data_IF_048562387712
#
_entry.id   IF_048562387712
#
_cell.length_a   1.000
_cell.length_b   1.000
_cell.length_c   1.000
_cell.angle_alpha   90.00
_cell.angle_beta   90.00
_cell.angle_gamma   90.00
#
_symmetry.space_group_name_H-M   'P 1'
#
loop_
_entity.id
_entity.type
_entity.pdbx_description
1 polymer ?
#
# COMPACT_ATOMS: atom_id res chain seq x y z
N UNK A 1 -26.93 -28.58 -1.46
CA UNK A 1 -27.82 -27.06 -0.25
C UNK A 1 -26.95 -25.96 -1.33
N UNK A 2 -27.99 -25.58 -1.41
CA UNK A 2 -27.48 -23.75 -2.01
C UNK A 2 -27.54 -22.52 -0.84
N UNK A 3 -26.80 -22.29 -0.69
CA UNK A 3 -26.28 -21.42 0.05
C UNK A 3 -26.73 -20.09 -0.19
N UNK A 4 -27.32 -19.13 0.49
CA UNK A 4 -28.40 -17.96 0.74
C UNK A 4 -27.26 -17.05 0.67
N UNK A 5 -27.39 -16.34 -0.34
CA UNK A 5 -26.55 -15.01 -0.92
C UNK A 5 -26.86 -14.11 0.61
N UNK A 6 -25.93 -13.57 1.17
CA UNK A 6 -25.79 -12.60 2.17
C UNK A 6 -25.24 -11.23 1.11
N UNK A 7 -26.51 -10.25 1.21
CA UNK A 7 -26.20 -8.85 0.39
C UNK A 7 -25.99 -7.80 1.63
N UNK A 8 -25.16 -7.42 1.44
CA UNK A 8 -24.51 -6.20 2.56
C UNK A 8 -25.82 -5.34 1.83
N UNK A 9 -26.15 -4.36 3.65
CA UNK A 9 -26.86 -3.18 3.31
C UNK A 9 -25.87 -1.90 2.83
N UNK A 10 -26.88 -1.25 2.17
CA UNK A 10 -26.27 0.14 1.94
C UNK A 10 -25.89 1.08 3.32
N UNK A 11 -24.82 1.24 4.11
CA UNK A 11 -24.59 2.29 5.16
C UNK A 11 -24.43 3.30 4.88
N UNK A 12 -25.54 4.26 5.62
CA UNK A 12 -25.39 5.53 5.19
C UNK A 12 -24.06 6.27 5.76
N UNK A 13 -23.20 6.81 5.48
CA UNK A 13 -22.11 8.10 5.52
C UNK A 13 -20.78 7.00 5.51
N UNK A 14 -20.96 5.57 4.79
CA UNK A 14 -19.63 5.11 4.21
C UNK A 14 -19.01 5.74 3.16
N UNK A 15 -17.40 5.08 3.01
CA UNK A 15 -16.97 5.53 1.66
C UNK A 15 -17.32 4.88 0.48
N UNK A 16 -17.70 5.13 -0.61
CA UNK A 16 -17.80 4.23 -1.77
C UNK A 16 -16.85 3.16 -1.93
N UNK A 17 -17.48 1.94 -1.87
CA UNK A 17 -16.27 0.73 -2.60
C UNK A 17 -15.31 0.93 -3.80
N UNK A 18 -14.25 0.60 -3.58
CA UNK A 18 -13.35 0.35 -4.45
C UNK A 18 -13.78 0.04 -5.81
N UNK A 19 -14.78 -0.93 -5.58
CA UNK A 19 -15.26 -1.46 -6.65
C UNK A 19 -16.78 -1.66 -6.57
N UNK A 20 -17.14 -0.62 -7.07
CA UNK A 20 -18.89 -0.18 -7.15
C UNK A 20 -19.65 -1.77 -7.85
N UNK A 21 -19.23 -1.38 -9.21
CA UNK A 21 -19.89 -2.47 -9.79
C UNK A 21 -18.84 -3.48 -10.51
N UNK A 22 -18.61 -4.49 -10.02
CA UNK A 22 -17.74 -5.35 -10.56
C UNK A 22 -17.79 -5.85 -12.16
N UNK A 23 -18.81 -6.13 -12.78
CA UNK A 23 -19.73 -6.15 -14.34
C UNK A 23 -18.84 -5.02 -15.22
N UNK A 24 -19.15 -4.51 -14.74
CA UNK A 24 -18.34 -3.12 -15.35
C UNK A 24 -16.57 -2.42 -15.81
N UNK A 25 -16.53 -2.92 -14.55
CA UNK A 25 -14.83 -2.55 -14.33
C UNK A 25 -14.55 -3.50 -14.48
N UNK A 26 -15.37 -4.96 -14.84
CA UNK A 26 -14.36 -5.95 -15.38
C UNK A 26 -14.37 -5.98 -17.41
N UNK A 27 -15.18 -5.59 -17.56
CA UNK A 27 -15.86 -5.16 -19.21
C UNK A 27 -14.98 -4.14 -19.39
N UNK A 28 -14.68 -3.30 -19.16
CA UNK A 28 -13.66 -2.16 -19.27
C UNK A 28 -12.24 -2.05 -18.57
N UNK A 29 -11.79 -3.27 -18.13
CA UNK A 29 -9.72 -3.36 -17.80
C UNK A 29 -9.60 -3.61 -18.89
N UNK A 30 -8.80 -2.88 -18.81
CA UNK A 30 -7.52 -3.35 -19.69
C UNK A 30 -5.69 -3.15 -18.75
N UNK A 31 -4.88 -3.92 -19.35
CA UNK A 31 -3.73 -3.34 -18.94
C UNK A 31 -3.28 -2.22 -18.77
N UNK A 32 -3.26 -1.62 -20.22
CA UNK A 32 -2.93 -0.03 -20.28
C UNK A 32 -3.52 1.04 -19.53
N UNK A 33 -4.87 0.67 -19.07
CA UNK A 33 -5.45 1.48 -18.13
C UNK A 33 -5.17 1.20 -16.82
N UNK A 34 -4.57 0.21 -16.59
CA UNK A 34 -4.33 -0.08 -14.80
C UNK A 34 -2.91 0.11 -15.00
N UNK A 35 -1.87 0.45 -16.12
CA UNK A 35 -0.16 1.55 -15.89
C UNK A 35 -0.89 2.40 -16.43
N UNK A 36 -1.50 3.38 -16.34
CA UNK A 36 -1.76 4.14 -16.89
C UNK A 36 -2.39 5.28 -15.56
N UNK A 37 -2.93 4.19 -14.55
CA UNK A 37 -3.04 4.41 -12.89
C UNK A 37 -2.00 4.82 -12.23
N UNK A 38 -0.82 4.36 -12.87
CA UNK A 38 0.53 4.66 -12.04
C UNK A 38 1.35 5.56 -12.38
N UNK A 39 1.85 6.41 -11.63
CA UNK A 39 3.12 7.62 -11.77
C UNK A 39 4.07 7.56 -12.31
N UNK A 40 5.25 5.84 -12.11
CA UNK A 40 5.89 5.55 -12.53
C UNK A 40 7.38 5.95 -12.24
N UNK A 41 8.59 6.19 -12.80
CA UNK A 41 9.57 6.74 -12.43
C UNK A 41 9.88 7.41 -13.49
N UNK A 42 10.90 8.51 -13.58
CA UNK A 42 11.38 9.38 -14.34
C UNK A 42 11.92 9.16 -15.96
N UNK A 43 12.46 7.65 -15.67
CA UNK A 43 13.72 6.80 -16.17
C UNK A 43 12.06 5.69 -16.83
N UNK A 44 10.75 6.10 -16.83
CA UNK A 44 10.04 5.10 -17.38
C UNK A 44 9.58 3.62 -16.65
N UNK A 45 10.31 3.66 -15.88
CA UNK A 45 10.41 2.12 -14.73
C UNK A 45 8.97 2.55 -13.65
N UNK A 46 9.05 1.33 -13.13
CA UNK A 46 8.11 1.04 -12.14
C UNK A 46 8.09 0.46 -11.14
N UNK A 47 8.39 1.35 -9.77
CA UNK A 47 8.29 0.46 -8.01
C UNK A 47 7.19 0.94 -7.73
N UNK A 48 7.08 -0.24 -7.32
CA UNK A 48 6.13 -0.75 -6.01
C UNK A 48 5.73 0.27 -5.44
N UNK A 49 6.90 0.28 -4.53
CA UNK A 49 7.27 1.03 -3.00
C UNK A 49 6.91 2.85 -3.55
N UNK A 50 7.57 3.28 -3.98
CA UNK A 50 7.10 4.12 -4.76
C UNK A 50 5.67 4.61 -4.85
N UNK A 51 5.24 3.64 -5.95
CA UNK A 51 3.57 3.36 -6.40
C UNK A 51 2.58 3.31 -5.35
N UNK A 52 3.30 2.56 -3.81
CA UNK A 52 2.44 2.73 -2.74
C UNK A 52 2.91 3.57 -1.59
N UNK A 53 4.44 4.10 -1.58
CA UNK A 53 4.04 4.87 -0.20
C UNK A 53 4.81 6.36 -1.18
N UNK A 54 6.01 6.55 -1.61
CA UNK A 54 6.34 7.64 -1.61
C UNK A 54 5.49 8.79 -2.88
N UNK A 55 4.77 8.27 -3.76
CA UNK A 55 4.17 9.50 -4.59
C UNK A 55 2.95 9.46 -3.71
N UNK A 56 2.60 9.32 -2.44
CA UNK A 56 1.35 9.91 -1.58
C UNK A 56 2.02 10.76 -0.54
N UNK A 57 3.39 11.35 -0.99
CA UNK A 57 3.56 12.30 -0.38
C UNK A 57 3.89 13.38 -0.90
N UNK A 58 4.26 13.06 -2.26
CA UNK A 58 4.12 14.16 -3.27
C UNK A 58 2.18 14.93 -3.35
N UNK A 59 1.31 13.87 -3.28
CA UNK A 59 -0.34 14.02 -3.44
C UNK A 59 -0.72 14.80 -2.13
N UNK A 60 0.44 15.15 -1.21
CA UNK A 60 -0.18 15.70 0.05
C UNK A 60 -1.03 14.87 1.17
N UNK A 61 -0.34 13.87 0.99
CA UNK A 61 -1.35 13.08 2.07
C UNK A 61 -0.22 11.96 3.08
N UNK A 62 0.59 13.16 3.49
CA UNK A 62 1.68 12.57 3.61
C UNK A 62 2.05 12.39 5.56
N UNK A 63 0.63 13.14 5.93
CA UNK A 63 0.40 12.78 7.48
C UNK A 63 -1.04 11.87 7.26
N UNK A 64 -1.31 11.69 6.78
CA UNK A 64 -2.62 10.63 6.61
C UNK A 64 -1.84 9.15 7.35
N UNK A 65 -2.97 8.83 7.79
CA UNK A 65 -2.56 6.98 8.69
C UNK A 65 -2.41 6.08 7.52
N UNK A 66 -1.37 5.56 6.94
CA UNK A 66 -1.17 4.68 5.83
C UNK A 66 -1.27 2.97 6.51
N UNK A 67 -0.61 2.80 7.61
CA UNK A 67 -0.65 1.38 8.64
C UNK A 67 -1.46 1.59 9.68
N UNK A 68 -2.32 1.29 10.60
CA UNK A 68 -2.81 1.05 11.46
C UNK A 68 -2.87 -0.30 12.06
N UNK A 69 -1.43 -0.62 13.38
CA UNK A 69 -1.58 -2.02 13.67
C UNK A 69 -2.31 -2.17 15.22
N UNK A 70 -3.11 -2.54 15.59
CA UNK A 70 -3.69 -3.48 16.54
C UNK A 70 -2.93 -4.33 17.41
N UNK A 71 -2.92 -3.70 18.71
CA UNK A 71 -1.86 -4.86 19.15
C UNK A 71 -3.03 -5.82 20.32
N UNK A 72 -3.01 -6.83 21.52
CA UNK A 72 -3.25 -7.67 21.48
C UNK A 72 -4.77 -7.04 22.48
N UNK A 73 -3.94 -6.26 23.27
CA UNK A 73 -5.07 -5.18 24.27
C UNK A 73 -5.89 -4.15 23.48
N UNK A 74 -5.81 -4.08 22.25
CA UNK A 74 -6.73 -3.16 21.19
C UNK A 74 -5.87 -1.87 21.53
N UNK A 75 -4.91 -1.56 21.75
CA UNK A 75 -4.00 -0.21 21.53
C UNK A 75 -3.57 -0.32 20.32
N UNK A 76 -4.04 0.84 20.19
CA UNK A 76 -3.37 0.71 18.58
C UNK A 76 -1.68 2.14 18.35
N UNK A 77 -1.31 1.56 17.21
CA UNK A 77 -0.22 2.17 17.01
C UNK A 77 -0.18 2.64 14.76
N UNK A 78 -0.47 3.88 14.82
CA UNK A 78 -0.56 4.61 14.05
C UNK A 78 0.92 4.86 13.04
N UNK A 79 0.85 4.69 11.81
CA UNK A 79 2.25 4.97 11.04
C UNK A 79 1.48 5.72 9.85
N UNK A 80 1.78 7.51 9.26
CA UNK A 80 1.53 8.02 8.47
C UNK A 80 2.38 7.48 7.39
N UNK A 81 2.14 8.34 6.32
CA UNK A 81 2.98 8.06 5.05
C UNK A 81 4.14 8.68 5.20
N UNK A 82 4.59 9.50 5.52
CA UNK A 82 5.96 9.97 6.30
C UNK A 82 7.05 9.30 6.77
N UNK A 83 5.73 8.58 7.68
CA UNK A 83 6.72 7.71 8.23
C UNK A 83 7.31 6.81 7.85
N UNK A 84 6.43 5.70 7.03
CA UNK A 84 6.78 4.94 6.43
C UNK A 84 8.19 5.32 5.52
N UNK A 85 7.88 6.53 4.62
CA UNK A 85 9.00 6.78 3.82
C UNK A 85 10.23 6.94 4.29
N UNK A 86 10.02 7.31 5.77
CA UNK A 86 11.40 7.88 6.46
C UNK A 86 12.28 6.62 6.80
N UNK A 87 10.68 5.50 7.09
CA UNK A 87 11.67 4.25 7.74
C UNK A 87 12.11 3.30 6.86
N UNK A 88 11.55 3.20 6.24
CA UNK A 88 12.26 3.05 4.64
C UNK A 88 13.42 3.42 3.69
N UNK A 89 13.51 4.82 4.51
CA UNK A 89 14.66 5.19 3.89
C UNK A 89 15.86 4.78 4.41
N UNK A 90 15.85 4.58 5.72
CA UNK A 90 16.40 4.86 7.27
C UNK A 90 17.29 3.19 6.69
N UNK A 91 16.20 2.44 6.33
CA UNK A 91 16.60 1.27 6.54
C UNK A 91 17.33 0.90 5.28
N UNK A 92 17.24 1.63 4.05
CA UNK A 92 17.63 1.38 2.73
C UNK A 92 19.43 1.71 2.58
N UNK A 93 19.81 2.99 3.71
CA UNK A 93 20.61 3.45 4.15
C UNK A 93 21.62 2.53 4.97
N UNK A 94 20.87 1.70 5.80
CA UNK A 94 21.81 0.70 6.94
C UNK A 94 22.35 -0.42 6.03
N UNK A 95 21.50 -0.50 4.86
CA UNK A 95 21.62 -2.09 4.22
C UNK A 95 22.90 -1.35 3.58
N UNK A 96 22.88 0.05 2.87
CA UNK A 96 24.03 0.51 2.07
C UNK A 96 25.53 0.14 3.10
N UNK A 97 25.40 0.97 3.90
CA UNK A 97 26.23 1.10 5.39
C UNK A 97 26.60 -0.48 5.34
N UNK A 98 26.29 -1.43 5.46
CA UNK A 98 26.17 -2.64 5.49
C UNK A 98 27.11 -3.76 4.15
N UNK A 99 27.16 -2.85 3.04
CA UNK A 99 28.06 -2.66 1.87
C UNK A 99 26.85 -3.92 1.02
N UNK A 100 25.71 -3.84 1.74
CA UNK A 100 24.58 -4.43 0.72
C UNK A 100 24.48 -3.69 -0.86
N UNK A 101 24.48 -4.55 -2.13
CA UNK A 101 24.48 -3.52 -3.33
C UNK A 101 23.44 -3.94 -4.15
N UNK A 102 23.20 -3.36 -4.82
CA UNK A 102 21.76 -3.66 -6.10
C UNK A 102 21.93 -4.87 -6.66
N UNK A 103 21.13 -5.55 -6.52
CA UNK A 103 20.33 -7.18 -7.09
C UNK A 103 21.08 -7.96 -5.72
N UNK A 104 21.73 -8.06 -4.87
CA UNK A 104 21.92 -8.78 -3.77
C UNK A 104 20.50 -8.92 -2.96
N UNK A 105 20.61 -10.15 -2.40
CA UNK A 105 19.66 -10.98 -1.40
C UNK A 105 19.46 -10.54 -0.25
N UNK A 106 18.42 -9.75 0.10
CA UNK A 106 18.30 -9.81 1.78
C UNK A 106 17.09 -10.56 1.72
N UNK A 107 16.98 -11.26 3.34
CA UNK A 107 16.16 -12.26 4.20
C UNK A 107 16.02 -11.71 5.26
N UNK A 108 14.80 -11.80 5.60
CA UNK A 108 14.17 -11.09 6.61
C UNK A 108 13.48 -12.11 7.82
N UNK A 109 13.31 -12.44 8.90
CA UNK A 109 12.83 -13.25 9.29
C UNK A 109 11.95 -13.06 10.67
N UNK A 110 10.83 -12.18 10.75
CA UNK A 110 10.20 -11.11 11.37
C UNK A 110 8.82 -11.98 12.16
N UNK A 111 8.51 -11.57 13.09
CA UNK A 111 6.93 -11.49 13.79
C UNK A 111 5.82 -10.64 13.34
N UNK A 112 4.81 -10.74 13.97
CA UNK A 112 3.81 -9.86 13.29
C UNK A 112 4.35 -8.49 14.42
N UNK A 113 4.93 -7.45 13.50
CA UNK A 113 5.28 -6.07 13.87
C UNK A 113 5.60 -5.59 12.65
N UNK A 114 5.13 -4.14 13.32
CA UNK A 114 4.59 -3.15 12.53
C UNK A 114 6.06 -2.52 11.62
N UNK A 115 7.70 -2.74 12.23
CA UNK A 115 8.56 -2.18 12.12
C UNK A 115 9.07 -3.24 10.87
#
# INVERSE_FOLDING_TARGET
MAWKTLRKSERAGWPAPNLADYSAVRAGFSWDMARAGLRGLPNGGLNIAFEAVDRHLDDGLADKVAIRCLGRDLESRDFSYRDLATLSSRFAHLLMHLGVTPGERVFSLLGRVPE
#
